data_IF_637763333296
#
_entry.id   IF_637763333296
#
_cell.length_a   1.000
_cell.length_b   1.000
_cell.length_c   1.000
_cell.angle_alpha   90.00
_cell.angle_beta   90.00
_cell.angle_gamma   90.00
#
_symmetry.space_group_name_H-M   'P 1'
#
loop_
_entity.id
_entity.type
_entity.pdbx_description
1 polymer ?
#
# COMPACT_ATOMS: atom_id res chain seq x y z
N UNK A 1 31.72 9.71 -20.57
CA UNK A 1 30.63 9.69 -19.28
C UNK A 1 29.60 8.69 -19.65
N UNK A 2 29.29 8.12 -18.80
CA UNK A 2 28.96 6.29 -18.84
C UNK A 2 27.60 6.81 -18.14
N UNK A 3 26.47 7.00 -18.31
CA UNK A 3 24.99 7.16 -17.50
C UNK A 3 24.93 5.97 -16.96
N UNK A 4 24.98 5.34 -15.98
CA UNK A 4 24.38 4.67 -15.43
C UNK A 4 22.81 4.89 -14.97
N UNK A 5 21.93 4.23 -15.95
CA UNK A 5 20.70 4.20 -15.88
C UNK A 5 20.87 3.34 -14.14
N UNK A 6 20.74 3.74 -13.49
CA UNK A 6 20.22 3.72 -11.94
C UNK A 6 18.58 3.06 -12.08
N UNK A 7 18.36 1.93 -13.01
CA UNK A 7 17.20 1.25 -12.90
C UNK A 7 16.74 0.51 -11.34
N UNK A 8 16.13 1.57 -10.57
CA UNK A 8 15.81 1.13 -9.13
C UNK A 8 15.13 0.34 -9.47
N UNK A 9 15.01 -1.00 -9.39
CA UNK A 9 14.14 -2.45 -8.95
C UNK A 9 12.87 -2.23 -7.56
N UNK A 10 12.19 -1.50 -7.90
CA UNK A 10 11.40 -1.48 -7.04
C UNK A 10 9.99 -0.23 -7.89
N UNK A 11 8.67 -0.69 -7.67
CA UNK A 11 7.63 -0.07 -7.63
C UNK A 11 7.76 1.31 -7.65
N UNK A 12 7.15 2.00 -8.44
CA UNK A 12 7.58 3.70 -7.42
C UNK A 12 6.38 4.11 -6.57
N UNK A 13 7.11 4.53 -5.36
CA UNK A 13 6.71 4.95 -4.10
C UNK A 13 5.39 5.86 -4.38
N UNK A 14 4.18 5.42 -4.14
CA UNK A 14 3.09 6.21 -3.68
C UNK A 14 2.55 7.00 -2.78
N UNK A 15 3.15 8.29 -2.99
CA UNK A 15 2.89 9.63 -1.71
C UNK A 15 1.66 9.58 -1.36
N UNK A 16 0.74 9.34 -0.05
CA UNK A 16 -0.20 9.07 0.62
C UNK A 16 -0.24 10.32 1.50
N UNK A 17 -1.12 11.17 1.26
CA UNK A 17 -1.32 12.39 2.63
C UNK A 17 -2.80 11.96 3.75
N UNK A 18 -2.31 11.51 4.08
CA UNK A 18 -3.30 11.19 5.35
C UNK A 18 -3.33 12.21 6.45
N UNK A 19 -4.96 12.77 6.53
CA UNK A 19 -5.17 13.24 7.81
C UNK A 19 -4.37 12.62 8.94
N UNK A 20 -4.23 13.08 9.98
CA UNK A 20 -3.35 12.54 11.44
C UNK A 20 -4.59 11.38 12.41
N UNK A 21 -5.57 11.83 12.42
CA UNK A 21 -6.48 11.02 12.66
C UNK A 21 -6.55 9.86 12.20
N UNK A 22 -6.93 10.09 10.49
CA UNK A 22 -7.62 9.01 9.46
C UNK A 22 -6.25 7.86 9.91
N UNK A 23 -5.11 8.36 9.92
CA UNK A 23 -3.17 7.90 10.23
C UNK A 23 -3.75 6.86 11.72
N UNK A 24 -4.24 7.48 12.78
CA UNK A 24 -4.31 6.93 14.15
C UNK A 24 -5.54 5.48 13.87
N UNK A 25 -6.50 5.80 13.76
CA UNK A 25 -7.79 5.13 13.24
C UNK A 25 -7.11 3.65 12.41
N UNK A 26 -6.26 4.25 11.24
CA UNK A 26 -5.54 2.88 10.60
C UNK A 26 -4.77 2.32 11.07
N UNK A 27 -3.78 2.66 12.06
CA UNK A 27 -2.79 1.95 13.07
C UNK A 27 -3.66 1.24 14.10
N UNK A 28 -4.44 1.41 14.64
CA UNK A 28 -5.38 0.88 15.52
C UNK A 28 -5.90 -0.42 15.12
N UNK A 29 -6.77 -0.15 13.79
CA UNK A 29 -7.40 -1.00 12.53
C UNK A 29 -6.14 -2.34 12.34
N UNK A 30 -4.88 -1.98 12.22
CA UNK A 30 -3.60 -2.54 11.51
C UNK A 30 -3.23 -3.51 12.80
N UNK A 31 -2.82 -2.70 13.58
CA UNK A 31 -2.46 -3.84 15.59
C UNK A 31 -3.54 -4.82 15.61
N UNK A 32 -5.42 -4.51 15.39
CA UNK A 32 -6.46 -5.37 15.54
C UNK A 32 -6.39 -6.53 14.38
N UNK A 33 -5.99 -6.24 13.25
CA UNK A 33 -5.45 -7.17 12.40
C UNK A 33 -4.29 -7.97 12.47
N UNK A 34 -4.00 -7.51 12.97
CA UNK A 34 -2.31 -8.35 12.80
C UNK A 34 -1.08 -8.20 11.75
N UNK A 35 -1.57 -7.30 11.23
CA UNK A 35 -0.59 -7.06 9.79
C UNK A 35 0.78 -6.44 10.32
N UNK A 36 1.68 -7.06 9.88
CA UNK A 36 3.40 -6.70 9.97
C UNK A 36 3.24 -5.27 9.50
N UNK A 37 2.96 -3.97 9.02
CA UNK A 37 2.67 -2.75 8.67
C UNK A 37 1.56 -2.14 8.54
N UNK A 38 1.39 -0.96 8.40
CA UNK A 38 0.45 0.00 7.82
C UNK A 38 0.09 -0.14 6.42
N UNK A 39 1.22 -0.52 5.93
CA UNK A 39 1.06 -0.66 4.31
C UNK A 39 1.40 -2.32 3.96
N UNK A 40 1.08 -3.21 4.52
CA UNK A 40 0.58 -4.36 4.12
C UNK A 40 -0.86 -4.35 4.30
N UNK A 41 -1.37 -3.88 5.43
CA UNK A 41 -2.76 -3.84 5.84
C UNK A 41 -3.50 -2.99 5.11
N UNK A 42 -2.78 -1.90 4.54
CA UNK A 42 -3.40 -0.94 3.66
C UNK A 42 -3.74 -1.85 1.85
N UNK A 43 -2.68 -2.79 1.75
CA UNK A 43 -2.41 -3.29 0.53
C UNK A 43 -3.17 -4.52 0.46
N UNK A 44 -3.74 -4.68 1.91
CA UNK A 44 -4.96 -6.64 1.53
C UNK A 44 -6.52 -5.37 2.06
N UNK A 45 -6.25 -4.50 2.69
CA UNK A 45 -7.78 -3.74 1.89
C UNK A 45 -8.19 -3.41 1.00
N UNK A 46 -7.52 -2.95 0.36
CA UNK A 46 -7.38 -2.24 -1.24
C UNK A 46 -7.13 -3.56 -1.71
N UNK A 47 -7.26 -4.93 -1.97
CA UNK A 47 -6.88 -5.68 -2.78
C UNK A 47 -8.24 -6.70 -2.80
N UNK A 48 -8.85 -6.13 -1.00
CA UNK A 48 -10.15 -6.77 -1.33
C UNK A 48 -11.39 -6.37 -1.44
N UNK A 49 -11.20 -4.72 -1.53
CA UNK A 49 -12.25 -4.28 -2.32
C UNK A 49 -12.51 -3.99 -3.50
N UNK A 50 -10.90 -4.25 -4.13
CA UNK A 50 -10.88 -4.40 -5.96
C UNK A 50 -11.45 -5.90 -6.50
N UNK A 51 -11.60 -6.53 -5.68
CA UNK A 51 -11.61 -7.73 -5.62
C UNK A 51 -13.46 -8.24 -5.82
N UNK A 52 -13.84 -7.62 -4.48
CA UNK A 52 -15.30 -7.36 -4.76
C UNK A 52 -16.02 -6.80 -5.89
N UNK A 53 -14.95 -5.54 -6.16
CA UNK A 53 -15.78 -4.91 -7.61
C UNK A 53 -15.49 -5.35 -8.85
N UNK A 54 -14.88 -6.69 -8.59
CA UNK A 54 -14.46 -8.02 -9.99
C UNK A 54 -12.95 -7.05 -10.93
N UNK A 55 -12.53 -6.06 -9.73
CA UNK A 55 -10.99 -5.51 -10.50
C UNK A 55 -10.18 -6.76 -10.10
N UNK A 56 -9.71 -8.04 -11.45
CA UNK A 56 -9.05 -8.54 -10.94
C UNK A 56 -6.90 -8.44 -11.44
N UNK A 57 -6.03 -8.30 -11.00
CA UNK A 57 -4.85 -8.00 -11.42
C UNK A 57 -4.94 -8.95 -12.79
N UNK A 58 -4.70 -7.99 -14.20
CA UNK A 58 -4.28 -8.49 -14.91
C UNK A 58 -2.78 -9.19 -15.25
N UNK A 59 -2.38 -10.09 -15.33
CA UNK A 59 -1.69 -11.14 -15.21
C UNK A 59 -0.70 -10.25 -16.16
#
# INVERSE_FOLDING_TARGET
>A
MSTHKNVRRGNPPFQFRLDPELRDMMERAQQQDGDESLAAWIKRIVRKELQQRGIEPKE
#
